data_IF_127611246131
#
_entry.id   IF_127611246131
#
_cell.length_a   1.000
_cell.length_b   1.000
_cell.length_c   1.000
_cell.angle_alpha   90.00
_cell.angle_beta   90.00
_cell.angle_gamma   90.00
#
_symmetry.space_group_name_H-M   'P 1'
#
loop_
_entity.id
_entity.type
_entity.pdbx_description
1 polymer ?
#
# COMPACT_ATOMS: atom_id res chain seq x y z
N UNK A 1 4.37 -22.27 -13.71
CA UNK A 1 5.04 -21.06 -13.53
C UNK A 1 4.01 -20.20 -13.63
N UNK A 2 3.91 -19.28 -12.01
CA UNK A 2 2.69 -18.59 -12.29
C UNK A 2 2.90 -17.60 -12.18
N UNK A 3 2.03 -16.37 -13.38
CA UNK A 3 2.84 -15.38 -14.04
C UNK A 3 1.56 -14.48 -13.68
N UNK A 4 1.62 -13.27 -13.11
CA UNK A 4 0.89 -12.18 -12.36
C UNK A 4 1.09 -11.11 -13.71
N UNK A 5 0.07 -11.12 -14.23
CA UNK A 5 -0.04 -9.85 -15.51
C UNK A 5 0.09 -8.68 -15.39
N UNK A 6 0.85 -7.58 -15.59
CA UNK A 6 0.64 -6.18 -15.41
C UNK A 6 -0.52 -5.78 -15.24
N UNK A 7 -1.58 -5.99 -16.06
CA UNK A 7 -2.87 -5.13 -16.17
C UNK A 7 -3.88 -5.78 -15.31
N UNK A 8 -3.57 -6.98 -14.64
CA UNK A 8 -4.12 -7.16 -13.60
C UNK A 8 -3.41 -6.33 -12.02
N UNK A 9 -2.63 -5.74 -12.48
CA UNK A 9 -1.63 -4.78 -11.22
C UNK A 9 -2.22 -3.22 -10.97
N UNK A 10 -2.63 -2.64 -12.31
CA UNK A 10 -2.82 -1.56 -12.59
C UNK A 10 -3.77 -0.94 -12.26
N UNK A 11 -5.35 -1.53 -12.08
CA UNK A 11 -6.50 -1.21 -11.00
C UNK A 11 -6.27 -1.08 -9.95
N UNK A 12 -5.52 -2.43 -9.19
CA UNK A 12 -5.36 -2.24 -8.02
C UNK A 12 -4.62 -1.13 -7.70
N UNK A 13 -3.81 -1.08 -8.71
CA UNK A 13 -2.57 -0.02 -8.19
C UNK A 13 -3.55 1.35 -8.47
N UNK A 14 -4.32 1.90 -9.23
CA UNK A 14 -4.57 3.27 -9.17
C UNK A 14 -5.44 3.55 -7.87
N UNK A 15 -6.63 2.27 -7.59
CA UNK A 15 -6.94 2.29 -6.19
C UNK A 15 -6.41 2.78 -4.90
N UNK A 16 -5.02 1.88 -4.94
CA UNK A 16 -4.29 1.90 -3.74
C UNK A 16 -3.96 3.52 -3.79
N UNK A 17 -3.40 4.06 -4.86
CA UNK A 17 -2.49 5.31 -4.99
C UNK A 17 -4.11 6.55 -4.76
N UNK A 18 -5.06 6.11 -5.21
CA UNK A 18 -6.33 7.12 -4.75
C UNK A 18 -6.31 7.06 -3.13
N UNK A 19 -6.45 6.11 -2.73
CA UNK A 19 -6.63 5.99 -1.28
C UNK A 19 -5.35 6.57 -0.37
N UNK A 20 -3.52 6.26 -1.01
CA UNK A 20 -2.69 7.42 -0.45
C UNK A 20 -3.01 8.88 -0.49
N UNK A 21 -3.63 9.31 -1.58
CA UNK A 21 -3.82 10.32 -1.78
C UNK A 21 -4.60 10.74 -0.66
N UNK A 22 -5.98 10.12 -0.76
CA UNK A 22 -7.34 10.73 0.19
C UNK A 22 -6.93 10.62 2.16
N UNK A 23 -5.62 9.77 2.37
CA UNK A 23 -5.30 9.67 3.75
C UNK A 23 -4.29 10.53 3.90
N UNK A 24 -3.21 11.19 2.47
CA UNK A 24 -2.48 12.19 2.96
C UNK A 24 -3.23 13.61 3.09
N UNK A 25 -4.48 13.92 2.44
CA UNK A 25 -5.60 15.08 2.47
C UNK A 25 -5.98 15.20 4.01
N UNK A 26 -6.62 13.75 4.30
CA UNK A 26 -6.89 13.76 6.14
C UNK A 26 -6.06 14.12 6.72
N UNK A 27 -4.69 13.34 6.96
CA UNK A 27 -3.70 14.00 7.70
C UNK A 27 -3.38 15.22 8.15
N UNK A 28 -3.25 15.81 6.91
CA UNK A 28 -2.71 17.19 6.26
C UNK A 28 -4.14 18.02 6.78
N UNK A 29 -5.55 17.77 6.74
CA UNK A 29 -6.74 18.52 7.72
C UNK A 29 -6.44 18.30 9.16
N UNK A 30 -5.93 16.90 9.55
CA UNK A 30 -6.39 17.15 11.48
C UNK A 30 -4.80 17.70 11.86
N UNK A 31 -3.36 17.80 10.74
CA UNK A 31 -2.41 18.36 11.33
C UNK A 31 -3.02 20.13 10.99
N UNK A 32 -3.31 20.34 10.42
CA UNK A 32 -4.30 22.05 10.47
C UNK A 32 -4.72 22.62 11.47
N UNK A 33 -5.85 21.26 11.65
CA UNK A 33 -6.99 21.41 13.19
C UNK A 33 -6.47 21.33 14.48
N UNK A 34 -5.09 20.97 14.65
CA UNK A 34 -4.02 20.59 15.35
C UNK A 34 -3.36 22.04 16.03
N UNK A 35 -2.62 22.42 14.81
CA UNK A 35 -1.86 23.88 15.23
C UNK A 35 -2.83 25.20 14.78
N UNK A 36 -4.16 25.23 14.91
CA UNK A 36 -4.93 26.28 14.51
C UNK A 36 -5.80 26.48 16.20
N UNK A 37 -5.73 24.90 16.63
CA UNK A 37 -6.30 24.98 18.16
C UNK A 37 -5.68 24.59 19.54
N UNK A 38 -4.01 25.03 18.76
CA UNK A 38 -2.81 24.85 19.95
C UNK A 38 -3.24 23.17 20.74
N UNK A 39 -3.71 22.23 19.78
CA UNK A 39 -4.07 20.94 20.42
C UNK A 39 -2.69 20.03 20.99
N UNK A 40 -2.03 20.19 22.14
CA UNK A 40 -0.42 19.31 22.31
C UNK A 40 -0.60 17.96 22.08
N UNK A 41 0.52 17.13 21.45
CA UNK A 41 0.40 15.73 21.81
C UNK A 41 0.49 15.46 23.27
N UNK A 42 -0.28 14.09 23.73
CA UNK A 42 -1.10 13.32 22.67
C UNK A 42 -2.60 14.03 22.87
N UNK A 43 -3.06 14.95 23.10
CA UNK A 43 -4.43 15.35 23.17
C UNK A 43 -5.29 14.87 22.25
N UNK A 44 -6.20 14.03 21.96
CA UNK A 44 -7.00 13.91 21.18
C UNK A 44 -8.58 14.17 21.73
N UNK A 45 -8.50 14.80 22.63
CA UNK A 45 -10.22 15.50 23.11
C UNK A 45 -9.82 16.94 23.80
N UNK A 46 -10.70 17.57 23.82
CA UNK A 46 -10.63 19.10 24.63
C UNK A 46 -10.69 20.31 23.75
N UNK A 47 -11.04 20.19 22.84
CA UNK A 47 -11.38 21.18 21.69
C UNK A 47 -12.69 20.69 20.81
N UNK A 48 -13.60 20.75 20.88
CA UNK A 48 -15.10 20.32 20.16
C UNK A 48 -15.10 20.51 18.84
N UNK A 49 -13.78 21.30 18.49
CA UNK A 49 -13.77 22.00 16.66
C UNK A 49 -12.68 20.83 16.20
N UNK A 50 -12.09 20.92 16.72
CA UNK A 50 -10.90 19.97 17.04
C UNK A 50 -11.31 18.43 16.53
N UNK A 51 -12.31 18.44 17.38
CA UNK A 51 -12.83 16.61 17.74
C UNK A 51 -13.63 16.58 16.97
N UNK A 52 -14.00 16.96 16.30
CA UNK A 52 -15.41 17.58 15.15
C UNK A 52 -13.79 16.90 13.87
N UNK A 53 -13.16 17.21 13.37
CA UNK A 53 -11.92 17.06 12.31
C UNK A 53 -11.07 15.78 12.75
N UNK A 54 -10.91 15.97 14.02
CA UNK A 54 -10.22 14.25 14.54
C UNK A 54 -11.46 12.98 14.59
N UNK A 55 -12.36 13.08 14.45
CA UNK A 55 -13.44 12.02 14.27
C UNK A 55 -13.73 12.33 12.86
N UNK A 56 -13.94 12.83 11.95
CA UNK A 56 -14.22 12.66 10.53
C UNK A 56 -13.85 12.02 10.08
N UNK A 57 -12.65 11.25 10.06
CA UNK A 57 -12.09 10.67 9.71
C UNK A 57 -12.09 8.68 10.10
N UNK A 58 -12.77 8.65 11.15
CA UNK A 58 -13.18 7.20 11.80
C UNK A 58 -14.65 6.70 10.86
N UNK A 59 -15.23 7.10 9.90
CA UNK A 59 -15.70 6.77 9.11
C UNK A 59 -15.82 6.11 8.05
N UNK A 60 -14.46 6.88 7.13
CA UNK A 60 -13.67 6.53 6.62
C UNK A 60 -12.44 5.53 6.60
N UNK A 61 -12.03 5.72 7.36
CA UNK A 61 -11.20 5.14 7.99
C UNK A 61 -11.53 3.35 8.41
N UNK A 62 -13.21 2.90 9.10
CA UNK A 62 -13.69 1.75 9.28
C UNK A 62 -14.35 0.94 7.83
N UNK A 63 -14.54 2.51 7.04
CA UNK A 63 -14.61 1.88 5.62
C UNK A 63 -13.52 1.53 5.01
N UNK A 64 -12.46 1.56 4.99
CA UNK A 64 -11.16 1.32 4.21
C UNK A 64 -10.87 -0.11 5.20
N UNK A 65 -10.83 -0.10 6.31
CA UNK A 65 -10.62 -1.44 7.51
C UNK A 65 -11.35 -2.61 6.81
N UNK A 66 -13.04 -2.12 6.04
CA UNK A 66 -14.38 -3.37 5.41
C UNK A 66 -13.51 -4.03 4.52
N UNK A 67 -12.98 -2.87 3.82
CA UNK A 67 -12.51 -2.93 2.13
C UNK A 67 -11.03 -3.84 2.23
N UNK A 68 -10.09 -3.55 3.17
CA UNK A 68 -8.82 -4.53 3.35
C UNK A 68 -9.39 -5.81 3.99
N UNK A 69 -10.37 -6.28 4.66
CA UNK A 69 -10.64 -6.92 5.18
C UNK A 69 -11.15 -7.95 3.66
N UNK A 70 -12.35 -7.21 3.26
CA UNK A 70 -12.20 -7.93 1.31
C UNK A 70 -11.29 -8.20 0.97
N UNK A 71 -10.41 -7.30 0.69
CA UNK A 71 -9.10 -7.75 -0.15
C UNK A 71 -8.34 -8.86 0.52
N UNK A 72 -8.46 -8.65 1.50
CA UNK A 72 -7.62 -9.98 2.31
C UNK A 72 -7.90 -11.48 1.80
N UNK A 73 -9.64 -11.20 2.32
CA UNK A 73 -10.31 -12.45 1.71
C UNK A 73 -10.47 -12.88 0.26
N UNK A 74 -10.30 -12.05 -0.56
CA UNK A 74 -10.24 -12.60 -2.23
C UNK A 74 -8.78 -12.34 -2.20
N UNK A 75 -7.88 -12.02 -1.34
CA UNK A 75 -6.13 -12.69 -1.99
C UNK A 75 -6.45 -14.26 -1.05
N UNK A 76 -6.54 -14.26 -0.39
CA UNK A 76 -6.84 -15.76 -0.09
C UNK A 76 -7.52 -16.84 -0.89
N UNK A 77 -8.74 -16.20 -1.32
CA UNK A 77 -9.41 -16.95 -2.61
C UNK A 77 -8.64 -17.53 -3.91
N UNK A 78 -8.06 -16.48 -4.08
CA UNK A 78 -7.08 -16.04 -5.06
C UNK A 78 -5.63 -17.28 -4.62
N UNK A 79 -4.88 -17.13 -3.40
CA UNK A 79 -3.87 -18.18 -3.10
C UNK A 79 -4.46 -19.80 -3.06
N UNK A 80 -5.66 -20.00 -2.65
CA UNK A 80 -6.62 -20.82 -2.42
C UNK A 80 -6.53 -21.76 -3.98
N UNK A 81 -7.22 -20.84 -5.05
CA UNK A 81 -7.18 -21.26 -6.14
C UNK A 81 -6.00 -21.42 -7.35
N UNK A 82 -4.50 -20.50 -6.66
CA UNK A 82 -3.26 -21.15 -7.37
C UNK A 82 -3.02 -22.50 -6.64
N UNK A 83 -3.47 -22.70 -5.48
CA UNK A 83 -2.98 -23.73 -4.89
C UNK A 83 -3.65 -25.55 -5.79
N UNK A 84 -4.99 -25.04 -5.56
CA UNK A 84 -5.82 -26.11 -6.07
C UNK A 84 -5.07 -26.18 -7.76
N UNK A 85 -5.32 -25.61 -8.36
CA UNK A 85 -4.39 -25.65 -9.67
C UNK A 85 -3.50 -26.19 -9.62
N UNK A 86 -2.14 -25.73 -8.69
CA UNK A 86 -0.94 -26.28 -8.78
C UNK A 86 -1.45 -27.91 -8.09
N UNK A 87 -1.81 -28.64 -7.18
CA UNK A 87 -1.84 -29.83 -6.50
C UNK A 87 -2.99 -30.53 -6.99
N UNK A 88 -3.68 -29.89 -7.30
CA UNK A 88 -5.04 -31.02 -7.67
C UNK A 88 -5.61 -31.11 -8.96
N UNK A 89 -4.95 -29.72 -10.28
CA UNK A 89 -4.99 -29.72 -11.26
C UNK A 89 -6.53 -28.93 -11.54
N UNK A 90 -7.29 -28.47 -10.29
CA UNK A 90 -8.68 -27.77 -10.42
C UNK A 90 -8.49 -26.47 -10.68
N UNK A 91 -9.14 -26.03 -11.88
CA UNK A 91 -9.25 -24.62 -12.64
C UNK A 91 -10.49 -23.89 -12.04
N UNK A 92 -10.59 -23.34 -10.46
CA UNK A 92 -12.10 -23.32 -10.09
C UNK A 92 -12.51 -21.87 -10.97
N UNK A 93 -11.49 -20.91 -11.82
CA UNK A 93 -12.26 -19.71 -12.82
C UNK A 93 -12.78 -20.03 -13.79
N UNK A 94 -12.35 -21.67 -14.03
CA UNK A 94 -13.16 -22.13 -15.47
C UNK A 94 -14.91 -22.82 -14.87
N UNK A 95 -14.59 -23.53 -13.72
CA UNK A 95 -15.35 -24.02 -12.65
C UNK A 95 -16.43 -22.69 -12.75
N UNK A 96 -16.32 -22.03 -12.11
CA UNK A 96 -17.00 -20.50 -12.02
C UNK A 96 -17.47 -19.77 -13.47
N UNK A 97 -16.48 -19.63 -14.33
CA UNK A 97 -17.40 -19.33 -15.15
C UNK A 97 -18.24 -20.44 -16.13
N UNK A 98 -17.95 -21.97 -16.49
CA UNK A 98 -19.24 -23.14 -16.10
C UNK A 98 -20.46 -22.80 -15.89
N UNK A 99 -20.48 -22.49 -14.41
CA UNK A 99 -21.17 -22.44 -13.77
C UNK A 99 -22.19 -21.19 -13.72
N UNK A 100 -21.55 -19.73 -14.01
CA UNK A 100 -22.05 -18.80 -14.59
C UNK A 100 -22.48 -18.69 -15.56
N UNK A 101 -22.19 -19.09 -16.85
CA UNK A 101 -22.43 -19.54 -18.54
C UNK A 101 -24.01 -20.59 -18.04
N UNK A 102 -23.71 -21.35 -17.61
CA UNK A 102 -25.18 -22.29 -16.92
C UNK A 102 -26.31 -21.86 -16.50
N UNK A 103 -25.98 -20.47 -15.89
CA UNK A 103 -26.59 -19.67 -14.76
C UNK A 103 -27.25 -18.61 -15.74
N UNK A 104 -26.76 -17.78 -16.33
CA UNK A 104 -26.93 -16.84 -17.56
C UNK A 104 -27.61 -17.57 -18.55
N UNK A 105 -26.99 -18.92 -19.36
CA UNK A 105 -27.90 -19.30 -20.24
C UNK A 105 -29.41 -19.64 -20.56
N UNK A 106 -29.43 -20.42 -18.81
CA UNK A 106 -30.91 -20.30 -18.66
C UNK A 106 -31.87 -19.08 -18.34
N UNK A 107 -31.28 -17.86 -17.62
CA UNK A 107 -31.68 -17.15 -17.82
C UNK A 107 -31.62 -16.17 -19.20
N UNK A 108 -30.85 -16.44 -20.26
CA UNK A 108 -31.32 -15.98 -21.59
C UNK A 108 -31.76 -17.07 -22.21
N UNK A 109 -32.18 -17.69 -22.10
CA UNK A 109 -33.28 -18.53 -22.84
C UNK A 109 -34.59 -18.39 -21.87
N UNK A 110 -35.09 -18.19 -20.68
CA UNK A 110 -36.05 -17.36 -20.14
C UNK A 110 -36.21 -16.22 -20.62
N UNK A 111 -35.20 -15.35 -21.72
CA UNK A 111 -35.96 -14.01 -21.79
C UNK A 111 -35.75 -13.84 -23.02
N UNK A 112 -35.77 -15.16 -24.45
CA UNK A 112 -36.50 -15.61 -25.50
C UNK A 112 -35.11 -14.74 -26.34
N UNK A 113 -33.34 -14.09 -26.35
CA UNK A 113 -32.44 -13.67 -27.25
C UNK A 113 -31.94 -15.15 -27.11
N UNK A 114 -31.66 -15.63 -28.26
CA UNK A 114 -30.69 -16.09 -29.11
C UNK A 114 -29.74 -15.42 -29.81
N UNK A 115 -29.17 -15.04 -29.51
CA UNK A 115 -27.96 -14.86 -30.71
C UNK A 115 -26.94 -14.15 -29.66
N UNK A 116 -25.30 -15.28 -30.00
CA UNK A 116 -24.08 -14.79 -29.68
C UNK A 116 -23.12 -15.82 -29.85
N UNK A 117 -23.21 -16.50 -30.91
CA UNK A 117 -21.93 -17.56 -31.59
C UNK A 117 -20.91 -16.51 -32.08
N UNK A 118 -20.26 -15.28 -30.94
CA UNK A 118 -18.83 -14.85 -31.26
C UNK A 118 -18.12 -14.94 -30.28
N UNK A 119 -16.98 -16.51 -30.88
CA UNK A 119 -15.93 -16.56 -29.12
C UNK A 119 -15.49 -15.35 -29.87
N UNK A 120 -15.38 -14.49 -28.47
CA UNK A 120 -14.76 -13.43 -27.50
C UNK A 120 -13.56 -14.20 -27.97
N UNK A 121 -12.10 -13.67 -29.05
CA UNK A 121 -11.14 -13.70 -29.29
C UNK A 121 -10.36 -13.17 -28.20
N UNK A 122 -9.71 -14.11 -27.38
CA UNK A 122 -8.93 -14.10 -26.48
C UNK A 122 -8.38 -13.22 -26.54
N UNK A 123 -7.50 -12.38 -25.79
CA UNK A 123 -6.52 -11.15 -25.59
C UNK A 123 -5.14 -12.06 -26.39
N UNK A 124 -4.47 -11.58 -27.49
CA UNK A 124 -3.19 -12.68 -28.21
C UNK A 124 -2.04 -12.35 -26.69
N UNK A 125 -2.43 -13.83 -26.09
CA UNK A 125 -0.99 -14.00 -25.44
C UNK A 125 0.03 -13.68 -25.35
N UNK A 126 0.94 -13.74 -26.59
CA UNK A 126 2.33 -13.55 -27.43
C UNK A 126 2.82 -12.15 -26.68
N UNK A 127 2.29 -11.40 -26.04
CA UNK A 127 3.18 -10.04 -25.71
C UNK A 127 2.54 -9.67 -24.35
N UNK A 128 2.82 -10.70 -23.43
CA UNK A 128 2.59 -10.27 -21.74
C UNK A 128 3.46 -10.30 -20.97
N UNK A 129 3.79 -8.65 -20.23
CA UNK A 129 4.69 -8.15 -19.54
C UNK A 129 4.53 -9.43 -18.48
N UNK A 130 5.43 -10.19 -18.02
CA UNK A 130 5.61 -11.17 -17.30
C UNK A 130 6.39 -10.27 -15.63
N UNK A 131 5.91 -10.16 -14.79
CA UNK A 131 6.71 -9.53 -13.60
C UNK A 131 7.24 -11.11 -13.10
N UNK A 132 8.68 -10.97 -12.75
CA UNK A 132 9.97 -12.00 -12.77
C UNK A 132 9.97 -12.17 -10.76
N UNK A 133 10.42 -13.03 -10.81
CA UNK A 133 10.51 -13.32 -8.84
C UNK A 133 11.78 -12.33 -8.73
N UNK A 134 12.68 -12.21 -9.54
CA UNK A 134 13.80 -11.16 -9.10
C UNK A 134 13.47 -10.19 -9.42
N UNK A 135 12.32 -9.53 -10.17
CA UNK A 135 12.01 -8.62 -9.95
C UNK A 135 10.49 -8.10 -8.71
N UNK A 136 10.72 -8.54 -7.60
CA UNK A 136 10.48 -8.45 -6.55
C UNK A 136 11.13 -9.10 -5.29
N UNK A 137 11.93 -9.07 -5.54
CA UNK A 137 13.11 -10.24 -4.68
C UNK A 137 13.78 -9.00 -3.26
N UNK A 138 14.07 -7.56 -3.86
CA UNK A 138 14.31 -6.64 -2.85
C UNK A 138 13.58 -6.00 -2.40
N UNK A 139 12.17 -5.69 -2.73
CA UNK A 139 11.07 -4.86 -2.46
C UNK A 139 10.33 -6.42 -1.64
N UNK A 140 10.79 -7.43 -1.55
CA UNK A 140 10.02 -8.26 -0.58
C UNK A 140 11.05 -8.71 0.67
N UNK A 141 12.28 -8.40 0.56
CA UNK A 141 13.33 -8.16 1.17
C UNK A 141 13.02 -7.48 2.45
N UNK A 142 13.01 -6.32 2.07
CA UNK A 142 12.61 -4.88 2.71
C UNK A 142 11.25 -4.69 3.78
N UNK A 143 10.30 -5.47 2.84
CA UNK A 143 8.92 -5.78 3.33
C UNK A 143 9.16 -6.66 4.65
N UNK A 144 9.85 -7.83 4.24
CA UNK A 144 9.81 -8.65 5.66
C UNK A 144 10.50 -7.69 6.60
N UNK A 145 11.92 -7.03 6.55
CA UNK A 145 12.42 -5.76 7.50
C UNK A 145 11.75 -5.24 8.70
N UNK A 146 10.64 -4.75 7.80
CA UNK A 146 9.54 -3.56 7.67
C UNK A 146 8.44 -4.58 9.04
N UNK A 147 8.54 -5.51 8.62
CA UNK A 147 7.21 -6.44 9.61
C UNK A 147 8.10 -6.89 10.91
N UNK A 148 9.46 -6.98 10.79
CA UNK A 148 10.33 -7.34 11.63
C UNK A 148 10.57 -6.78 13.03
N UNK A 149 10.66 -5.10 11.65
CA UNK A 149 10.57 -4.03 13.11
C UNK A 149 9.36 -3.75 13.95
N UNK A 150 8.49 -3.72 12.71
CA UNK A 150 6.96 -3.86 13.66
C UNK A 150 7.04 -4.45 14.93
N UNK A 151 7.21 -6.01 15.11
CA UNK A 151 7.62 -7.00 15.87
C UNK A 151 8.47 -6.54 16.78
N UNK A 152 9.46 -5.58 16.59
CA UNK A 152 10.07 -5.30 17.78
C UNK A 152 9.63 -3.93 18.47
N UNK A 153 9.20 -2.99 17.95
CA UNK A 153 7.96 -2.07 18.57
C UNK A 153 7.09 -2.77 19.29
N UNK A 154 6.35 -3.40 18.95
CA UNK A 154 4.96 -4.46 19.74
C UNK A 154 6.21 -4.74 20.90
N UNK A 155 6.89 -5.53 20.62
CA UNK A 155 7.66 -6.46 22.00
C UNK A 155 8.16 -5.09 22.79
N UNK A 156 8.84 -3.86 22.41
CA UNK A 156 8.93 -2.61 23.47
C UNK A 156 8.04 -2.49 24.31
N UNK A 157 6.67 -1.96 23.45
CA UNK A 157 5.29 -1.83 24.39
C UNK A 157 5.17 -2.46 25.62
N UNK A 158 5.39 -4.10 25.28
CA UNK A 158 4.94 -5.10 26.24
C UNK A 158 5.97 -4.95 27.15
N UNK A 159 7.53 -4.66 27.05
CA UNK A 159 8.62 -4.67 28.11
C UNK A 159 8.54 -3.37 28.96
N UNK A 160 7.53 -2.00 28.47
CA UNK A 160 7.43 -1.02 29.26
C UNK A 160 6.39 -1.13 30.14
N UNK A 161 5.15 -2.19 29.36
CA UNK A 161 3.90 -2.36 29.88
C UNK A 161 4.41 -2.72 31.48
N UNK A 162 5.05 -3.97 31.33
CA UNK A 162 5.77 -5.03 32.11
C UNK A 162 6.18 -4.40 33.38
N UNK A 163 7.86 -3.37 32.65
CA UNK A 163 8.24 -2.27 33.78
C UNK A 163 7.48 -1.13 34.66
N UNK A 164 6.42 -0.73 34.34
CA UNK A 164 5.55 -0.06 34.88
C UNK A 164 4.21 -0.61 35.74
N UNK A 165 4.01 -2.04 35.47
CA UNK A 165 3.36 -2.95 35.91
C UNK A 165 1.38 -1.99 35.34
N UNK A 166 1.60 -1.97 34.15
CA UNK A 166 0.05 -1.74 33.90
C UNK A 166 -0.66 -2.72 32.83
N UNK A 167 -1.36 -3.07 33.76
CA UNK A 167 -2.48 -4.27 33.59
C UNK A 167 -3.42 -4.02 32.29
N UNK A 168 -3.36 -5.25 32.04
CA UNK A 168 -4.29 -4.87 30.53
C UNK A 168 -6.00 -5.13 31.15
N UNK A 169 -7.13 -4.12 30.42
CA UNK A 169 -7.18 -3.26 29.20
C UNK A 169 -6.12 -2.05 29.18
N UNK A 170 -6.09 -1.39 30.11
CA UNK A 170 -5.32 0.12 30.09
C UNK A 170 -4.19 0.40 29.12
N UNK A 171 -4.55 1.71 28.92
CA UNK A 171 -3.29 2.02 27.39
C UNK A 171 -2.91 3.66 28.20
N UNK A 172 -3.32 3.39 29.20
CA UNK A 172 -2.87 5.10 30.28
C UNK A 172 -2.42 4.45 31.15
N UNK A 173 -1.38 5.52 32.05
CA UNK A 173 -0.42 5.15 33.48
C UNK A 173 0.65 6.27 33.02
N UNK A 174 1.52 5.20 33.19
CA UNK A 174 3.15 5.78 33.34
C UNK A 174 3.68 6.95 31.78
N UNK A 175 3.64 7.97 32.05
CA UNK A 175 4.39 9.58 30.83
C UNK A 175 5.11 8.27 29.80
N UNK A 176 6.13 7.56 30.14
CA UNK A 176 6.31 6.82 28.91
C UNK A 176 6.42 5.76 28.92
N UNK A 177 5.49 5.01 29.18
CA UNK A 177 4.53 4.47 28.29
C UNK A 177 3.89 4.34 27.68
N UNK A 178 3.18 5.64 27.64
CA UNK A 178 2.24 6.09 27.01
C UNK A 178 2.76 6.75 25.52
N UNK A 179 4.05 7.44 25.78
CA UNK A 179 4.72 7.54 24.63
C UNK A 179 5.04 6.65 23.69
N UNK A 180 5.93 5.47 24.54
CA UNK A 180 6.01 3.71 23.59
C UNK A 180 4.94 3.61 23.31
N UNK A 181 3.93 3.33 23.79
CA UNK A 181 2.12 2.97 23.24
C UNK A 181 2.17 3.68 21.76
N UNK A 182 2.08 5.04 21.81
CA UNK A 182 1.87 5.79 21.08
C UNK A 182 2.66 5.77 19.43
N UNK A 183 4.11 5.89 19.73
CA UNK A 183 5.17 5.55 19.05
C UNK A 183 5.10 4.27 18.29
N UNK A 184 4.59 3.14 18.77
CA UNK A 184 4.39 1.94 18.31
C UNK A 184 2.93 1.71 17.59
N UNK A 185 1.64 2.73 18.35
CA UNK A 185 0.59 2.50 17.62
C UNK A 185 0.50 3.60 16.24
N UNK A 186 1.38 4.92 15.78
CA UNK A 186 1.66 5.46 15.28
C UNK A 186 2.64 4.84 13.43
N UNK A 187 3.31 4.12 14.16
CA UNK A 187 3.90 2.99 13.25
C UNK A 187 3.33 2.17 12.60
N UNK A 188 2.28 1.82 13.52
CA UNK A 188 1.36 0.78 12.79
C UNK A 188 0.12 1.18 12.03
N UNK A 189 -0.10 2.21 12.38
CA UNK A 189 -1.35 3.18 10.95
C UNK A 189 -0.33 4.18 10.12
N UNK A 190 0.71 3.87 10.08
CA UNK A 190 1.54 4.57 8.74
C UNK A 190 1.90 2.93 8.00
N UNK A 191 1.79 2.15 9.12
CA UNK A 191 2.57 1.11 7.75
C UNK A 191 1.53 0.47 6.62
N UNK A 192 0.40 0.27 6.65
CA UNK A 192 -0.47 0.35 4.78
C UNK A 192 0.00 1.13 4.14
N UNK A 193 0.04 2.54 4.51
CA UNK A 193 0.38 3.70 3.58
C UNK A 193 1.74 3.45 3.16
N UNK A 194 2.92 2.71 3.71
CA UNK A 194 3.97 2.59 3.49
C UNK A 194 3.98 1.13 2.63
N UNK A 195 3.36 -0.18 3.07
CA UNK A 195 3.42 -1.17 1.74
C UNK A 195 2.70 -0.57 0.99
N UNK A 196 1.79 -0.03 0.44
CA UNK A 196 1.62 0.62 -0.30
C UNK A 196 2.34 1.47 -1.33
N UNK A 197 3.12 1.58 -0.69
CA UNK A 197 3.97 2.87 -1.58
C UNK A 197 5.14 2.44 -2.31
N UNK A 198 5.21 1.59 -1.33
CA UNK A 198 6.59 1.17 -1.47
C UNK A 198 5.98 0.00 -2.88
N UNK A 199 5.21 -1.23 -2.73
CA UNK A 199 5.08 -1.91 -3.78
C UNK A 199 5.03 -1.20 -4.99
N UNK A 200 3.87 -0.44 -5.11
CA UNK A 200 3.50 0.60 -6.12
C UNK A 200 4.87 1.33 -6.75
N UNK A 201 5.70 2.08 -5.78
CA UNK A 201 7.10 2.67 -6.52
C UNK A 201 7.67 0.91 -7.14
N UNK A 202 8.04 0.30 -6.73
CA UNK A 202 8.71 -0.88 -7.30
C UNK A 202 7.84 -1.38 -8.09
N UNK A 203 6.96 -1.93 -8.65
CA UNK A 203 6.58 -2.26 -9.52
C UNK A 203 6.44 -1.58 -10.95
N UNK A 204 6.18 0.06 -10.64
CA UNK A 204 5.73 0.66 -11.88
C UNK A 204 6.98 1.60 -12.31
N UNK A 205 7.54 2.01 -11.14
CA UNK A 205 9.01 2.51 -11.58
C UNK A 205 10.07 1.81 -11.70
N UNK A 206 10.25 1.37 -10.56
CA UNK A 206 12.29 0.31 -10.54
C UNK A 206 12.14 -0.18 -9.06
N UNK A 207 12.12 -1.47 -8.86
CA UNK A 207 12.28 -2.24 -7.71
C UNK A 207 13.64 -1.92 -6.89
N UNK A 208 14.81 -1.52 -7.57
CA UNK A 208 16.03 -1.03 -6.58
C UNK A 208 16.01 0.18 -6.29
N UNK A 209 15.52 1.62 -6.43
CA UNK A 209 15.34 2.81 -5.52
C UNK A 209 14.07 2.49 -4.59
N UNK A 210 13.07 1.83 -5.37
CA UNK A 210 11.98 1.83 -4.33
C UNK A 210 12.44 1.04 -3.10
N UNK A 211 13.16 0.43 -3.36
CA UNK A 211 13.31 -0.77 -2.37
C UNK A 211 14.60 -0.07 -1.13
N UNK A 212 15.68 0.88 -1.98
CA UNK A 212 16.59 1.83 -1.16
C UNK A 212 15.39 2.96 -0.10
N UNK A 213 14.92 3.82 -0.89
CA UNK A 213 13.81 4.66 -0.11
C UNK A 213 12.89 3.87 1.07
N UNK A 214 12.88 2.44 0.74
CA UNK A 214 11.84 1.62 1.84
C UNK A 214 13.07 1.42 2.74
N UNK A 215 14.21 0.94 2.56
CA UNK A 215 15.30 0.95 3.96
C UNK A 215 15.25 2.52 4.82
N UNK A 216 15.23 3.55 4.12
CA UNK A 216 15.20 4.93 4.79
C UNK A 216 14.22 5.34 5.39
N UNK A 217 13.46 4.82 4.69
CA UNK A 217 12.17 4.69 5.26
C UNK A 217 11.78 3.73 6.73
N UNK A 218 12.27 2.92 6.76
CA UNK A 218 12.04 2.38 8.16
C UNK A 218 13.34 2.42 8.89
N UNK A 219 14.62 3.15 8.43
CA UNK A 219 15.35 3.92 9.46
C UNK A 219 14.81 4.81 10.13
N UNK A 220 14.13 5.51 9.53
CA UNK A 220 13.55 6.78 10.13
C UNK A 220 12.24 6.79 10.79
N UNK A 221 11.89 5.21 10.53
CA UNK A 221 11.07 4.66 11.48
C UNK A 221 11.37 4.38 12.47
N UNK A 222 12.37 3.85 12.81
CA UNK A 222 13.24 3.36 14.15
C UNK A 222 13.57 4.78 14.77
N UNK A 223 13.92 5.87 13.98
CA UNK A 223 14.60 7.18 15.16
C UNK A 223 13.58 7.74 15.38
N UNK A 224 12.63 8.09 14.62
CA UNK A 224 10.69 8.16 15.55
C UNK A 224 10.50 7.59 16.66
N UNK A 225 10.80 6.13 16.65
CA UNK A 225 10.55 5.65 17.24
C UNK A 225 11.46 6.02 19.14
N UNK A 226 12.60 5.72 18.35
CA UNK A 226 13.63 6.51 19.53
C UNK A 226 13.64 7.39 20.14
N UNK A 227 13.33 8.59 19.33
CA UNK A 227 13.19 9.87 19.61
C UNK A 227 11.79 9.81 20.76
N UNK A 228 10.39 9.59 19.94
CA UNK A 228 9.57 9.88 20.99
C UNK A 228 9.50 8.75 22.25
N UNK A 229 10.05 7.93 22.45
CA UNK A 229 10.09 7.12 23.68
C UNK A 229 10.98 7.64 24.76
N UNK A 230 12.28 8.74 24.39
CA UNK A 230 12.57 9.90 25.15
C UNK A 230 11.78 10.99 25.35
N UNK A 231 11.46 11.57 24.53
CA UNK A 231 10.55 13.06 24.23
C UNK A 231 9.54 13.03 23.57
N UNK A 232 8.43 13.88 23.51
CA UNK A 232 7.53 13.94 22.51
C UNK A 232 8.53 15.28 21.27
N UNK A 233 9.40 16.03 21.63
CA UNK A 233 9.72 16.84 20.54
C UNK A 233 10.84 15.93 19.72
N UNK A 234 11.84 14.50 20.23
CA UNK A 234 12.66 14.15 19.46
C UNK A 234 12.03 13.39 18.21
N UNK A 235 10.62 13.12 18.77
CA UNK A 235 10.24 12.50 17.07
C UNK A 235 10.08 12.95 15.99
N UNK A 236 10.00 14.50 15.78
CA UNK A 236 10.01 15.31 14.56
C UNK A 236 10.85 14.91 13.92
N UNK A 237 12.66 14.51 13.80
CA UNK A 237 12.91 14.55 12.76
C UNK A 237 12.87 12.92 11.88
N UNK A 238 12.62 12.03 12.84
CA UNK A 238 12.39 10.74 12.39
C UNK A 238 11.22 10.40 11.46
N UNK A 239 10.31 11.40 11.91
CA UNK A 239 8.72 11.51 11.43
C UNK A 239 8.59 11.94 9.92
N UNK A 240 9.59 13.51 10.17
CA UNK A 240 9.70 14.48 8.88
C UNK A 240 10.42 13.49 7.59
N UNK A 241 11.61 12.72 8.08
CA UNK A 241 12.05 12.24 7.11
C UNK A 241 11.35 10.56 6.74
N UNK A 242 10.46 9.89 7.47
CA UNK A 242 9.58 9.47 7.00
C UNK A 242 8.36 9.91 5.82
N UNK A 243 7.73 10.98 6.37
CA UNK A 243 7.07 11.54 5.40
C UNK A 243 7.76 11.82 4.28
N UNK A 244 9.02 12.55 3.68
CA UNK A 244 10.07 12.77 2.55
C UNK A 244 9.83 11.43 2.26
N UNK A 245 10.34 10.06 2.68
CA UNK A 245 10.15 8.61 1.91
C UNK A 245 8.38 8.49 1.62
N UNK A 246 8.04 8.70 1.78
CA UNK A 246 6.37 8.24 1.28
C UNK A 246 6.41 9.48 0.30
N UNK A 247 6.78 10.64 0.13
CA UNK A 247 6.61 11.08 -0.96
C UNK A 247 7.38 11.31 -2.56
N UNK A 248 8.60 10.88 -1.49
CA UNK A 248 9.21 10.22 -2.97
C UNK A 248 9.06 9.04 -3.29
N UNK A 249 8.49 7.76 -2.61
CA UNK A 249 7.93 6.80 -3.21
C UNK A 249 6.60 7.57 -4.00
N UNK A 250 5.77 8.39 -3.65
CA UNK A 250 4.56 8.73 -4.47
C UNK A 250 4.88 9.15 -5.81
N UNK A 251 5.98 10.07 -5.81
CA UNK A 251 6.39 10.33 -7.26
C UNK A 251 6.92 9.08 -7.90
N UNK A 252 8.09 8.54 -7.11
CA UNK A 252 8.53 7.14 -8.07
C UNK A 252 6.98 6.79 -8.64
N UNK A 253 5.50 6.32 -7.99
CA UNK A 253 4.96 5.52 -8.49
C UNK A 253 3.72 6.61 -9.22
N UNK A 254 4.16 8.18 -9.49
CA UNK A 254 3.18 8.78 -10.34
C UNK A 254 3.88 8.55 -11.91
N UNK A 255 5.08 9.09 -12.21
CA UNK A 255 6.05 9.01 -12.90
C UNK A 255 6.30 7.26 -13.55
N UNK A 256 5.78 6.25 -12.98
CA UNK A 256 5.90 4.83 -13.38
C UNK A 256 4.95 4.52 -13.90
N UNK A 257 3.23 5.51 -13.47
CA UNK A 257 1.85 4.85 -13.80
C UNK A 257 2.29 5.58 -15.38
N UNK A 258 2.53 7.46 -15.16
CA UNK A 258 2.59 7.91 -16.72
C UNK A 258 3.38 7.57 -17.81
N UNK A 259 4.18 6.73 -17.88
CA UNK A 259 5.19 6.01 -18.47
C UNK A 259 4.46 5.33 -19.05
N UNK A 260 3.85 4.38 -18.17
CA UNK A 260 2.58 3.20 -18.54
C UNK A 260 1.37 3.68 -19.50
N UNK A 261 1.29 4.74 -18.98
CA UNK A 261 -0.26 4.86 -19.70
C UNK A 261 0.00 5.51 -21.35
N UNK A 262 0.87 6.54 -20.79
CA UNK A 262 1.24 7.14 -22.46
C UNK A 262 1.87 6.42 -23.62
N UNK A 263 2.51 4.76 -22.65
CA UNK A 263 2.81 4.04 -23.76
C UNK A 263 1.79 2.88 -24.32
N UNK A 264 0.60 2.63 -23.67
CA UNK A 264 -0.50 2.15 -23.36
C UNK A 264 -1.90 2.79 -24.41
N UNK A 265 -1.45 4.17 -24.06
CA UNK A 265 -2.84 4.83 -24.89
C UNK A 265 -1.99 5.98 -25.98
N UNK A 266 -1.14 6.55 -25.67
CA UNK A 266 -0.68 7.18 -27.07
C UNK A 266 0.62 7.09 -27.88
N UNK A 267 1.15 5.93 -27.42
CA UNK A 267 2.48 5.23 -28.25
C UNK A 267 3.38 5.79 -28.14
N UNK A 268 3.66 6.33 -27.08
CA UNK A 268 4.86 7.70 -26.24
C UNK A 268 5.26 6.68 -25.15
N UNK A 269 6.72 6.29 -25.80
CA UNK A 269 8.03 5.93 -24.95
C UNK A 269 8.93 7.21 -24.68
N UNK A 270 8.51 7.10 -23.37
CA UNK A 270 9.14 8.10 -22.42
C UNK A 270 10.66 7.68 -21.99
N UNK A 271 11.24 6.39 -22.04
CA UNK A 271 12.39 5.96 -21.87
C UNK A 271 13.43 5.96 -23.39
N UNK A 272 12.57 5.68 -24.77
CA UNK A 272 13.13 6.13 -26.00
C UNK A 272 13.47 7.18 -26.01
N UNK A 273 12.38 8.63 -25.69
CA UNK A 273 12.31 10.04 -25.93
C UNK A 273 13.46 10.29 -25.53
N UNK A 274 13.93 9.97 -23.84
CA UNK A 274 14.84 10.49 -22.90
C UNK A 274 16.52 9.88 -23.17
N UNK A 275 16.37 9.19 -23.66
CA UNK A 275 17.40 8.53 -24.28
C UNK A 275 18.18 8.68 -25.26
N UNK A 276 16.82 9.36 -26.68
CA UNK A 276 17.53 10.14 -27.60
C UNK A 276 18.13 11.19 -27.21
N UNK A 277 17.27 12.38 -26.71
CA UNK A 277 17.48 13.48 -25.96
C UNK A 277 19.10 13.34 -25.05
N UNK A 278 19.39 12.38 -24.49
CA UNK A 278 20.81 11.85 -23.64
C UNK A 278 21.56 11.78 -24.54
N UNK A 279 21.12 11.16 -25.45
CA UNK A 279 22.51 11.04 -26.63
C UNK A 279 22.75 11.81 -27.78
N UNK A 280 21.63 12.51 -27.77
CA UNK A 280 21.72 13.77 -28.76
C UNK A 280 22.65 15.09 -28.16
N UNK A 281 22.72 14.78 -26.70
CA UNK A 281 23.18 16.10 -25.77
C UNK A 281 24.47 15.99 -25.28
N UNK A 282 24.60 14.36 -24.74
CA UNK A 282 26.04 13.89 -24.87
C UNK A 282 26.73 13.62 -25.70
N UNK A 283 26.55 13.23 -26.65
CA UNK A 283 27.38 12.72 -27.88
C UNK A 283 27.83 11.27 -27.58
N UNK A 284 27.28 10.57 -26.31
CA UNK A 284 27.63 9.44 -25.88
C UNK A 284 26.60 7.93 -26.72
N UNK A 285 27.14 7.57 -27.18
CA UNK A 285 26.77 5.75 -27.61
C UNK A 285 26.50 5.09 -26.05
N UNK A 286 25.96 4.60 -25.54
CA UNK A 286 25.38 4.03 -24.46
C UNK A 286 24.86 2.36 -25.30
#
# INVERSE_FOLDING_TARGET
>A
MTIIHLEDIVYPGIVTTAAGIQLSIFAGKVYNARTKYKIEFPAVTGNTNFERVFRAQVPGFMLGVKCMQIMLVMSTAGFVTVLLRRHAGIDLAVIFRSAVNKYTGILFSALGKTDHDRPLAGPNRHNMAAVHLEDILATSIVTVIAAFQLTRFALGVVAVRKKYKIDFPAVTGNEHFERVFRAQQNSLEWFPVYMVSLWMSSLFFHQVPASLVGLVYIYSRHQYFKGYSRSVEERRPGFQLGVTCLRVMLAMTIAGFTTVLLRKYANIDLALMTQGILKNSLGITL
#
